data_IF_554201730873
#
_entry.id   IF_554201730873
#
_cell.length_a   1.000
_cell.length_b   1.000
_cell.length_c   1.000
_cell.angle_alpha   90.00
_cell.angle_beta   90.00
_cell.angle_gamma   90.00
#
_symmetry.space_group_name_H-M   'P 1'
#
loop_
_entity.id
_entity.type
_entity.pdbx_description
1 polymer ?
#
# COMPACT_ATOMS: atom_id res chain seq x y z
N UNK A 1 11.24 -56.06 6.01
CA UNK A 1 11.71 -54.85 5.42
C UNK A 1 9.92 -54.36 5.27
N UNK A 2 9.28 -53.69 5.75
CA UNK A 2 8.11 -52.99 5.32
C UNK A 2 8.18 -51.37 5.49
N UNK A 3 8.76 -51.22 3.91
CA UNK A 3 8.44 -49.87 3.76
C UNK A 3 6.90 -48.99 3.68
N UNK A 4 7.30 -48.07 4.86
CA UNK A 4 5.78 -47.51 5.26
C UNK A 4 6.15 -46.14 3.75
N UNK A 5 5.53 -46.00 2.88
CA UNK A 5 5.40 -44.60 1.85
C UNK A 5 4.97 -43.84 2.49
N UNK A 6 6.09 -42.82 1.71
CA UNK A 6 5.89 -41.10 2.41
C UNK A 6 4.55 -40.15 1.17
N UNK A 7 3.70 -39.83 2.38
CA UNK A 7 2.79 -38.94 1.98
C UNK A 7 3.17 -37.76 1.88
N UNK A 8 4.03 -37.19 1.45
CA UNK A 8 4.05 -35.95 1.02
C UNK A 8 3.02 -34.97 0.60
N UNK A 9 1.87 -34.50 1.15
CA UNK A 9 0.55 -33.77 1.07
C UNK A 9 1.50 -32.28 0.32
N UNK A 10 2.59 -32.27 -0.54
CA UNK A 10 1.73 -30.94 -1.37
C UNK A 10 0.37 -29.85 -1.16
N UNK A 11 0.83 -29.36 -0.12
CA UNK A 11 -0.42 -28.17 -0.36
C UNK A 11 -0.06 -27.07 -1.24
N UNK A 12 -0.09 -26.86 -2.22
CA UNK A 12 -0.11 -26.06 -3.51
C UNK A 12 -0.74 -25.02 -2.89
N UNK A 13 -0.45 -24.08 -1.84
CA UNK A 13 -1.70 -22.91 -1.95
C UNK A 13 -1.18 -22.54 -2.76
N UNK A 14 -2.49 -22.10 -3.48
CA UNK A 14 -2.69 -21.21 -4.74
C UNK A 14 -3.05 -19.39 -4.20
N UNK A 15 -2.02 -19.28 -4.47
CA UNK A 15 -2.32 -17.67 -4.24
C UNK A 15 -2.25 -17.41 -5.64
N UNK A 16 -3.75 -16.88 -5.72
CA UNK A 16 -4.22 -15.76 -6.61
C UNK A 16 -3.34 -14.59 -6.42
N UNK A 17 -2.50 -13.97 -7.05
CA UNK A 17 -1.92 -12.91 -7.41
C UNK A 17 -3.51 -12.07 -7.20
N UNK A 18 -3.63 -11.41 -6.23
CA UNK A 18 -4.89 -10.33 -6.58
C UNK A 18 -4.69 -9.19 -7.18
N UNK A 19 -5.19 -9.05 -8.09
CA UNK A 19 -4.56 -7.85 -9.24
C UNK A 19 -4.93 -6.87 -8.85
N UNK A 20 -5.80 -6.91 -7.36
CA UNK A 20 -6.35 -5.39 -6.94
C UNK A 20 -5.53 -4.39 -5.97
N UNK A 21 -5.69 -2.90 -6.18
CA UNK A 21 -5.13 -2.20 -5.49
C UNK A 21 -4.87 -1.99 -4.06
N UNK A 22 -3.56 -2.29 -3.58
CA UNK A 22 -3.70 -2.85 -2.04
C UNK A 22 -3.21 -1.34 -1.39
N UNK A 23 -3.36 -1.34 -0.03
CA UNK A 23 -2.31 -0.32 0.99
C UNK A 23 -2.71 -0.46 2.23
N UNK A 24 -1.35 -1.10 2.82
CA UNK A 24 -1.72 -0.78 4.25
C UNK A 24 -0.52 -0.06 5.20
N UNK A 25 -1.21 0.28 6.39
CA UNK A 25 -0.73 1.18 6.69
C UNK A 25 0.31 0.80 8.75
N UNK A 26 1.62 1.05 8.29
CA UNK A 26 2.31 0.69 9.32
C UNK A 26 2.91 1.61 10.48
N UNK A 27 2.48 1.27 11.46
CA UNK A 27 3.36 2.28 13.02
C UNK A 27 4.93 1.90 13.00
N UNK A 28 5.49 0.75 12.15
CA UNK A 28 7.08 0.63 12.17
C UNK A 28 7.33 1.92 10.63
N UNK A 29 8.65 1.55 10.46
CA UNK A 29 8.69 2.43 9.41
C UNK A 29 9.39 1.10 8.20
N UNK A 30 9.22 -0.11 8.17
CA UNK A 30 9.61 -1.36 7.81
C UNK A 30 8.94 -2.00 7.41
N UNK A 31 7.43 -1.58 7.46
CA UNK A 31 6.10 -2.44 6.77
C UNK A 31 6.54 -3.62 7.89
N UNK A 32 6.72 -3.66 9.22
CA UNK A 32 6.77 -4.86 9.96
C UNK A 32 5.44 -4.75 11.59
N UNK A 33 5.40 -5.93 11.93
CA UNK A 33 3.78 -5.72 12.50
C UNK A 33 2.83 -5.94 11.84
N UNK A 34 1.46 -5.96 12.83
CA UNK A 34 -0.10 -6.26 12.27
C UNK A 34 0.09 -4.47 11.59
N UNK A 35 -0.59 -4.72 10.59
CA UNK A 35 -1.20 -3.35 9.43
C UNK A 35 -2.52 -3.11 9.90
N UNK A 36 -2.88 -1.71 9.52
CA UNK A 36 -3.93 -1.26 8.99
C UNK A 36 -4.11 -1.35 7.69
N UNK A 37 -4.67 -1.69 6.89
CA UNK A 37 -5.44 -2.68 5.57
C UNK A 37 -6.31 -1.07 5.68
N UNK A 38 -6.56 -0.66 4.08
CA UNK A 38 -7.59 0.09 3.53
C UNK A 38 -8.25 -0.61 2.56
N UNK A 39 -9.55 -0.75 2.69
CA UNK A 39 -9.81 -1.46 1.32
C UNK A 39 -10.57 -0.58 0.66
N UNK A 40 -10.12 -0.17 -0.91
CA UNK A 40 -10.38 0.08 -2.03
C UNK A 40 -11.01 -0.35 -3.25
N UNK A 41 -12.91 0.09 -3.28
CA UNK A 41 -13.44 -0.58 -3.99
C UNK A 41 -12.72 -0.69 -5.67
N UNK A 42 -13.01 -2.25 -5.93
CA UNK A 42 -12.50 -2.85 -7.29
C UNK A 42 -12.97 -1.90 -8.40
N UNK A 43 -14.14 -0.86 -8.40
CA UNK A 43 -14.63 0.03 -9.40
C UNK A 43 -14.35 1.29 -9.07
N UNK A 44 -13.21 1.80 -8.48
CA UNK A 44 -12.69 3.34 -8.58
C UNK A 44 -11.65 3.22 -9.39
N UNK A 45 -12.10 4.59 -10.09
CA UNK A 45 -11.51 4.93 -11.74
C UNK A 45 -10.50 5.35 -10.84
N UNK A 46 -10.19 6.26 -9.20
CA UNK A 46 -9.26 7.19 -8.36
C UNK A 46 -9.52 6.88 -6.91
N UNK A 47 -8.77 6.49 -6.13
CA UNK A 47 -9.06 6.64 -4.29
C UNK A 47 -8.16 7.94 -4.20
N UNK A 48 -8.62 8.64 -3.21
CA UNK A 48 -7.79 9.53 -2.12
C UNK A 48 -7.70 8.74 -1.28
N UNK A 49 -6.94 9.03 -0.28
CA UNK A 49 -6.61 8.30 1.12
C UNK A 49 -5.64 9.01 1.89
N UNK A 50 -6.09 9.75 3.14
CA UNK A 50 -5.62 10.24 4.26
C UNK A 50 -4.64 9.01 5.12
N UNK A 51 -3.53 9.44 5.05
CA UNK A 51 -2.53 8.41 6.10
C UNK A 51 -3.17 8.81 7.80
N UNK A 52 -3.20 7.86 8.09
CA UNK A 52 -3.10 8.04 9.98
C UNK A 52 -1.68 8.75 9.94
N UNK A 53 -1.73 9.86 10.85
CA UNK A 53 -0.69 10.44 11.54
C UNK A 53 0.38 9.82 12.88
N UNK A 54 -0.06 8.61 12.97
CA UNK A 54 0.69 7.17 13.28
C UNK A 54 1.33 6.32 12.53
N UNK A 55 1.62 6.14 11.82
CA UNK A 55 2.12 5.66 10.26
C UNK A 55 3.05 6.00 10.03
N UNK A 56 4.29 4.85 10.05
CA UNK A 56 5.79 5.28 9.68
C UNK A 56 5.99 4.70 8.54
N UNK A 57 5.41 3.61 7.82
CA UNK A 57 5.40 3.11 6.44
C UNK A 57 4.14 2.92 5.49
N UNK A 58 4.22 2.83 4.83
CA UNK A 58 3.18 2.01 3.49
C UNK A 58 3.70 1.11 2.75
N UNK A 59 2.88 0.06 2.86
CA UNK A 59 3.03 -0.99 1.73
C UNK A 59 1.79 -0.80 0.90
N UNK A 60 2.54 -0.57 -0.58
CA UNK A 60 1.32 -0.03 -2.04
C UNK A 60 1.76 -1.15 -2.83
N UNK A 61 0.35 -1.48 -3.41
CA UNK A 61 0.96 -2.69 -4.66
C UNK A 61 -0.03 -2.25 -5.81
N UNK A 62 -0.32 -2.89 -7.04
CA UNK A 62 -1.20 -2.93 -8.19
C UNK A 62 -1.74 -1.66 -8.39
N UNK A 63 -1.12 -0.52 -8.56
CA UNK A 63 -1.61 0.20 -8.58
C UNK A 63 -0.80 1.17 -9.02
N UNK A 64 -1.05 2.78 -9.81
CA UNK A 64 0.40 3.97 -9.85
C UNK A 64 -0.29 4.56 -8.49
N UNK A 65 0.46 5.10 -7.36
CA UNK A 65 1.21 6.01 -6.17
C UNK A 65 1.14 7.25 -6.60
N UNK A 66 0.83 8.56 -5.95
CA UNK A 66 1.09 9.44 -5.41
C UNK A 66 0.95 9.95 -4.28
N UNK A 67 1.67 10.43 -3.83
CA UNK A 67 1.66 11.35 -2.48
C UNK A 67 1.62 12.49 -2.55
N UNK A 68 0.85 13.12 -1.43
CA UNK A 68 0.73 14.52 -1.14
C UNK A 68 0.54 15.15 0.24
N UNK A 69 1.28 16.42 0.23
CA UNK A 69 1.80 17.18 1.78
C UNK A 69 0.16 17.25 2.22
N UNK A 70 -0.78 17.50 1.86
CA UNK A 70 -1.96 17.76 2.70
C UNK A 70 -3.08 17.18 1.79
N UNK A 71 -3.89 17.32 2.31
CA UNK A 71 -5.99 17.01 2.08
C UNK A 71 -6.81 18.44 1.87
N UNK A 72 -7.88 18.38 0.92
CA UNK A 72 -8.47 19.51 0.82
C UNK A 72 -9.59 19.09 1.53
N UNK A 73 -10.31 19.83 1.90
CA UNK A 73 -11.41 20.22 2.87
C UNK A 73 -12.89 18.99 2.25
N UNK A 74 -12.81 18.63 0.89
CA UNK A 74 -13.14 17.67 0.33
C UNK A 74 -12.27 16.49 -0.08
N UNK A 75 -11.68 15.98 1.29
CA UNK A 75 -11.19 14.71 1.26
C UNK A 75 -10.48 14.14 0.14
N UNK A 76 -9.93 15.36 -1.01
CA UNK A 76 -9.12 15.33 -1.84
C UNK A 76 -7.32 15.12 -1.61
N UNK A 77 -6.54 14.63 -2.09
CA UNK A 77 -5.03 14.70 -1.82
C UNK A 77 -5.28 15.85 -2.23
N UNK A 78 -4.12 16.92 -2.03
CA UNK A 78 -3.59 18.37 -2.24
C UNK A 78 -2.48 18.72 -1.87
N UNK A 79 -2.05 19.94 -2.39
CA UNK A 79 -0.33 20.19 -2.06
C UNK A 79 -0.01 19.63 -2.81
N UNK A 80 1.95 19.90 -2.39
CA UNK A 80 2.80 19.55 -3.23
C UNK A 80 3.02 17.90 -3.22
N UNK A 81 3.31 17.39 -4.62
CA UNK A 81 3.17 15.89 -4.95
C UNK A 81 4.36 15.39 -5.09
N UNK A 82 4.05 13.97 -4.67
CA UNK A 82 5.71 12.75 -5.92
C UNK A 82 5.29 11.94 -6.01
N UNK A 83 5.88 10.64 -7.17
CA UNK A 83 5.17 9.57 -7.86
C UNK A 83 5.94 9.10 -5.96
N UNK A 84 5.22 7.91 -5.89
CA UNK A 84 5.85 7.13 -5.08
C UNK A 84 5.19 5.59 -5.53
N UNK A 85 6.89 4.62 -5.27
CA UNK A 85 7.06 3.39 -6.22
C UNK A 85 5.95 2.52 -5.01
N UNK A 86 5.96 1.16 -5.61
CA UNK A 86 4.93 0.32 -4.98
C UNK A 86 6.03 -0.51 -4.05
N UNK A 87 5.31 -1.37 -3.37
CA UNK A 87 6.53 -2.30 -1.96
C UNK A 87 6.10 -0.96 -0.83
N UNK A 88 7.42 -1.30 0.28
CA UNK A 88 7.22 -0.61 1.53
C UNK A 88 7.69 1.18 1.49
N UNK A 89 7.00 1.65 1.98
CA UNK A 89 7.63 3.02 1.61
C UNK A 89 7.60 3.42 2.80
N UNK A 90 8.97 4.58 3.45
CA UNK A 90 9.52 4.81 4.70
C UNK A 90 8.86 6.28 4.74
N UNK A 91 7.47 6.51 5.57
CA UNK A 91 7.33 7.57 5.52
C UNK A 91 8.40 8.75 5.87
N UNK A 92 8.70 8.12 7.02
CA UNK A 92 9.91 9.41 7.79
C UNK A 92 11.08 9.53 6.84
N UNK A 93 10.83 9.23 5.75
CA UNK A 93 12.38 9.46 4.49
C UNK A 93 11.89 10.04 3.21
N UNK A 94 10.60 9.54 3.01
CA UNK A 94 9.75 9.97 1.95
C UNK A 94 9.18 11.55 1.86
N UNK A 95 9.64 12.46 1.50
CA UNK A 95 9.40 13.72 1.42
C UNK A 95 8.70 14.07 0.25
N UNK A 96 8.13 15.45 0.18
CA UNK A 96 7.60 15.81 -0.97
C UNK A 96 8.86 16.86 -1.48
N UNK A 97 8.52 17.09 -2.47
CA UNK A 97 10.07 18.19 -3.24
C UNK A 97 10.30 19.53 -1.92
N UNK A 98 9.12 19.75 -1.65
CA UNK A 98 9.04 20.85 -0.94
C UNK A 98 10.08 20.53 0.52
N UNK A 99 9.94 19.42 1.06
CA UNK A 99 10.53 18.82 2.00
C UNK A 99 9.04 18.62 3.44
N UNK A 100 8.38 18.33 2.84
CA UNK A 100 7.19 18.15 3.47
C UNK A 100 6.49 16.99 3.55
N UNK A 101 6.32 16.23 4.50
CA UNK A 101 5.78 14.23 4.86
C UNK A 101 4.75 14.52 3.63
N UNK A 102 4.62 13.62 3.42
CA UNK A 102 3.28 12.90 3.08
C UNK A 102 2.55 12.10 3.82
N UNK A 103 1.07 13.37 3.57
CA UNK A 103 -0.49 12.80 4.57
C UNK A 103 -1.51 12.60 3.70
N UNK A 104 -1.19 11.96 2.60
CA UNK A 104 -2.43 11.49 1.56
C UNK A 104 -1.90 10.74 0.69
N UNK A 105 -2.68 9.82 0.00
CA UNK A 105 -1.89 9.09 -1.01
C UNK A 105 -3.23 8.94 -2.28
N UNK A 106 -2.25 8.72 -3.59
CA UNK A 106 -3.49 8.96 -4.14
C UNK A 106 -3.34 7.75 -4.93
N UNK A 107 -4.55 6.52 -5.16
CA UNK A 107 -4.30 5.56 -6.04
C UNK A 107 -4.69 5.78 -7.79
N UNK A 108 -4.19 5.70 -8.33
CA UNK A 108 -4.80 5.39 -9.78
C UNK A 108 -4.83 3.82 -10.70
N UNK A 109 -5.66 3.13 -10.90
CA UNK A 109 -5.45 1.58 -11.77
C UNK A 109 -4.28 1.87 -12.91
N UNK A 110 -4.21 0.69 -12.49
CA UNK A 110 -3.17 0.01 -13.52
C UNK A 110 -4.00 0.04 -14.98
N UNK A 111 -3.79 0.79 -16.25
CA UNK A 111 -4.48 0.79 -17.35
C UNK A 111 -4.12 -0.58 -17.76
N UNK A 112 -5.42 -1.50 -18.13
CA UNK A 112 -5.30 -2.99 -18.82
C UNK A 112 -4.39 -2.59 -19.94
#
# INVERSE_FOLDING_TARGET
MLAHILAVASLLALSAAHDYPEIDQYTSNDCSGDPTSIDIPDDQAKADITLDTTSQSLYLANATWTGFSDYSAEDECAGDSIDVDTGCIDLTQSLTPSGSSILCVRMTPLSE
#
